data_IF_707708532595
#
_entry.id   IF_707708532595
#
_cell.length_a   1.000
_cell.length_b   1.000
_cell.length_c   1.000
_cell.angle_alpha   90.00
_cell.angle_beta   90.00
_cell.angle_gamma   90.00
#
_symmetry.space_group_name_H-M   'P 1'
#
loop_
_entity.id
_entity.type
_entity.pdbx_description
1 polymer ?
#
# COMPACT_ATOMS: atom_id res chain seq x y z
N UNK A 1 16.31 5.92 17.53
CA UNK A 1 15.25 5.32 16.17
C UNK A 1 14.77 6.32 15.20
N UNK A 2 15.01 7.04 14.74
CA UNK A 2 14.32 7.98 14.27
C UNK A 2 12.89 7.22 13.24
N UNK A 3 11.82 8.13 13.84
CA UNK A 3 10.97 7.71 13.08
C UNK A 3 11.00 7.80 11.27
N UNK A 4 11.05 6.93 10.20
CA UNK A 4 10.81 7.22 8.98
C UNK A 4 9.75 8.20 8.47
N UNK A 5 10.73 8.89 8.18
CA UNK A 5 9.62 9.97 7.28
C UNK A 5 9.04 9.86 6.14
N UNK A 6 7.50 9.63 5.94
CA UNK A 6 6.59 9.36 5.89
C UNK A 6 7.26 9.86 3.75
N UNK A 7 7.60 8.24 2.87
CA UNK A 7 7.61 8.71 1.34
C UNK A 7 6.67 9.30 1.17
N UNK A 8 6.29 10.26 0.48
CA UNK A 8 5.08 10.74 0.08
C UNK A 8 4.48 9.74 -0.89
N UNK A 9 3.61 8.77 -0.66
CA UNK A 9 2.58 8.60 -1.49
C UNK A 9 1.63 9.14 -1.53
N UNK A 10 1.79 10.08 -2.97
CA UNK A 10 0.88 10.63 -3.42
C UNK A 10 -0.28 10.35 -2.92
N UNK A 11 -1.58 10.70 -2.67
CA UNK A 11 -2.60 11.04 -1.80
C UNK A 11 -3.82 10.57 -3.19
N UNK A 12 -4.23 8.98 -2.87
CA UNK A 12 -5.02 9.08 -4.19
C UNK A 12 -4.90 7.31 -5.14
N UNK A 13 -3.60 6.33 -4.25
CA UNK A 13 -3.91 5.40 -5.07
C UNK A 13 -4.42 3.94 -4.75
N UNK A 14 -5.43 4.34 -3.36
CA UNK A 14 -6.26 3.35 -2.92
C UNK A 14 -7.15 3.71 -2.34
N UNK A 15 -8.20 2.78 -2.69
CA UNK A 15 -9.85 3.25 -2.41
C UNK A 15 -10.74 1.52 -1.41
N UNK A 16 -11.83 2.43 -0.77
CA UNK A 16 -12.67 1.37 -0.02
C UNK A 16 -13.80 0.97 -0.73
N UNK A 17 -14.15 -0.21 -1.30
CA UNK A 17 -15.87 -0.90 -1.28
C UNK A 17 -16.46 0.07 -0.89
N UNK A 18 -17.82 0.24 -0.32
CA UNK A 18 -18.93 0.46 0.40
C UNK A 18 -18.75 -0.82 1.30
N UNK A 19 -18.65 -2.23 1.02
CA UNK A 19 -18.46 -3.41 1.82
C UNK A 19 -17.55 -3.09 3.24
N UNK A 20 -16.59 -3.44 2.45
CA UNK A 20 -15.42 -2.86 3.10
C UNK A 20 -15.06 -1.64 4.69
N UNK A 21 -15.67 -0.44 3.95
CA UNK A 21 -15.75 1.09 4.91
C UNK A 21 -16.75 0.24 5.84
N UNK A 22 -18.16 -0.25 5.58
CA UNK A 22 -18.72 -0.85 6.58
C UNK A 22 -18.31 -1.75 7.64
N UNK A 23 -17.72 -2.78 7.18
CA UNK A 23 -16.60 -3.71 8.03
C UNK A 23 -15.81 -3.01 9.02
N UNK A 24 -15.20 -2.56 8.39
CA UNK A 24 -14.31 -1.44 8.95
C UNK A 24 -14.88 -0.85 10.10
N UNK A 25 -15.88 -0.28 10.35
CA UNK A 25 -16.42 0.72 11.30
C UNK A 25 -16.79 0.02 12.11
N UNK A 26 -17.05 -1.67 12.08
CA UNK A 26 -17.71 -2.73 13.27
C UNK A 26 -16.26 -2.82 14.15
N UNK A 27 -15.25 -3.24 12.90
CA UNK A 27 -14.06 -3.62 13.86
C UNK A 27 -13.54 -2.38 14.79
N UNK A 28 -13.96 -0.91 13.96
CA UNK A 28 -12.86 0.22 14.68
C UNK A 28 -13.58 -0.08 16.33
N UNK A 29 -14.77 -0.83 16.26
CA UNK A 29 -15.97 -0.43 17.52
C UNK A 29 -15.16 -1.33 18.41
N UNK A 30 -14.92 -2.67 18.19
CA UNK A 30 -14.64 -3.54 18.32
C UNK A 30 -13.40 -3.44 18.86
N UNK A 31 -12.11 -3.14 18.57
CA UNK A 31 -10.65 -3.07 18.76
C UNK A 31 -10.09 -1.57 18.84
N UNK A 32 -10.41 -0.73 18.59
CA UNK A 32 -9.96 0.38 19.01
C UNK A 32 -9.11 0.80 17.18
N UNK A 33 -8.25 1.58 17.47
CA UNK A 33 -8.04 2.12 15.93
C UNK A 33 -7.45 1.19 15.46
N UNK A 34 -7.12 1.18 14.00
CA UNK A 34 -6.91 0.36 13.03
C UNK A 34 -5.73 0.44 12.24
N UNK A 35 -5.18 -0.48 11.80
CA UNK A 35 -4.44 -0.05 10.27
C UNK A 35 -4.25 -1.35 9.30
N UNK A 36 -3.65 -1.51 8.21
CA UNK A 36 -3.85 -2.33 7.55
C UNK A 36 -2.22 -2.98 6.70
N UNK A 37 -1.85 -3.96 6.70
CA UNK A 37 -0.85 -4.48 6.12
C UNK A 37 -0.78 -5.16 5.29
N UNK A 38 -0.21 -4.67 3.68
CA UNK A 38 -0.32 -5.42 2.53
C UNK A 38 1.41 -6.44 2.08
N UNK A 39 1.27 -7.45 2.87
CA UNK A 39 2.67 -8.50 2.59
C UNK A 39 2.88 -8.83 0.63
N UNK A 40 4.26 -8.49 0.58
CA UNK A 40 4.66 -9.51 -0.97
C UNK A 40 4.65 -10.99 -0.05
N UNK A 41 3.59 -11.91 -0.53
CA UNK A 41 3.51 -13.20 0.17
C UNK A 41 3.76 -13.85 -1.31
N UNK A 42 4.16 -15.55 -0.62
CA UNK A 42 4.92 -16.29 -1.92
C UNK A 42 4.31 -16.54 -3.33
N UNK A 43 2.86 -16.32 -3.26
CA UNK A 43 2.51 -16.57 -4.67
C UNK A 43 1.33 -15.67 -4.94
N UNK A 44 1.22 -14.77 -5.82
CA UNK A 44 -0.09 -13.89 -6.17
C UNK A 44 -0.52 -12.71 -5.53
N UNK A 45 0.56 -12.59 -4.46
CA UNK A 45 0.12 -11.34 -3.24
C UNK A 45 -1.13 -11.81 -2.68
N UNK A 46 -0.72 -11.20 -1.02
CA UNK A 46 -1.25 -11.54 0.04
C UNK A 46 -2.57 -10.71 0.09
N UNK A 47 -3.57 -11.43 0.66
CA UNK A 47 -4.86 -10.62 1.30
C UNK A 47 -4.28 -9.54 2.29
N UNK A 48 -4.73 -7.86 2.03
CA UNK A 48 -4.58 -6.95 2.82
C UNK A 48 -5.14 -7.57 4.01
N UNK A 49 -3.94 -7.41 5.39
CA UNK A 49 -4.31 -8.01 6.75
C UNK A 49 -4.88 -6.64 7.59
N UNK A 50 -5.97 -6.76 8.11
CA UNK A 50 -6.35 -5.77 9.17
C UNK A 50 -6.04 -5.95 10.54
N UNK A 51 -5.46 -5.12 11.44
CA UNK A 51 -4.74 -5.36 12.12
C UNK A 51 -5.16 -3.83 13.68
N UNK A 52 -5.21 -3.91 14.68
CA UNK A 52 -5.44 -3.13 15.96
C UNK A 52 -4.09 -2.19 15.67
N UNK A 53 -3.98 -0.79 15.58
CA UNK A 53 -3.09 0.31 15.27
C UNK A 53 -1.51 -0.38 16.02
N UNK A 54 -0.56 -0.49 16.08
CA UNK A 54 0.58 -0.80 15.83
C UNK A 54 0.78 -2.28 16.64
N UNK A 55 -0.16 -3.00 16.72
CA UNK A 55 0.38 -4.12 16.75
C UNK A 55 1.40 -5.17 15.50
N UNK A 56 0.99 -4.94 13.89
CA UNK A 56 2.56 -4.81 13.21
C UNK A 56 2.96 -3.43 13.44
N UNK A 57 4.22 -4.38 13.54
CA UNK A 57 5.40 -3.64 13.40
C UNK A 57 6.03 -3.01 11.94
N UNK A 58 5.78 -2.13 11.54
CA UNK A 58 6.12 -1.64 10.46
C UNK A 58 7.63 -0.70 10.49
N UNK A 59 8.36 -0.99 9.56
CA UNK A 59 9.66 -0.68 8.89
C UNK A 59 10.43 0.20 7.85
N UNK A 60 11.54 0.39 7.84
CA UNK A 60 12.02 0.53 6.27
C UNK A 60 11.92 0.00 5.03
N UNK A 61 11.35 -1.13 5.17
CA UNK A 61 10.69 -2.08 4.51
C UNK A 61 9.52 -2.07 3.77
N UNK A 62 8.34 -0.65 4.54
CA UNK A 62 7.40 -0.73 4.75
C UNK A 62 6.92 0.70 4.19
N UNK A 63 6.23 0.71 2.90
CA UNK A 63 5.79 2.09 2.53
C UNK A 63 4.39 2.13 3.25
N UNK A 64 3.70 3.51 3.68
CA UNK A 64 2.11 4.09 3.93
C UNK A 64 1.98 4.59 2.59
N UNK A 65 0.97 3.72 2.16
CA UNK A 65 0.05 4.37 0.76
C UNK A 65 -0.81 5.15 0.75
N UNK A 66 -1.58 5.18 2.06
CA UNK A 66 -2.56 5.72 1.92
C UNK A 66 -3.35 6.01 3.67
N UNK A 67 -3.69 6.81 4.24
CA UNK A 67 -4.53 6.95 4.75
C UNK A 67 -5.76 7.57 4.48
N UNK A 68 -6.35 5.57 4.87
CA UNK A 68 -7.57 5.50 4.80
C UNK A 68 -8.99 6.61 5.16
N UNK A 69 -9.72 7.62 4.62
CA UNK A 69 -10.82 8.30 5.87
C UNK A 69 -12.36 7.37 5.36
N UNK A 70 -12.73 6.89 6.57
CA UNK A 70 -14.30 6.44 6.81
C UNK A 70 -14.95 7.14 7.44
N UNK A 71 -16.26 7.39 7.08
CA UNK A 71 -16.96 8.01 7.53
C UNK A 71 -17.18 6.96 8.93
N UNK A 72 -17.41 8.18 9.81
CA UNK A 72 -17.84 7.84 10.98
C UNK A 72 -16.74 6.83 12.07
N UNK A 73 -15.24 7.16 11.25
CA UNK A 73 -14.52 6.72 12.20
C UNK A 73 -13.38 8.02 12.20
N UNK A 74 -12.85 8.37 13.68
CA UNK A 74 -12.58 9.55 13.83
C UNK A 74 -11.01 9.61 12.85
N UNK A 75 -10.19 8.61 13.66
CA UNK A 75 -8.85 8.59 12.91
C UNK A 75 -8.61 7.78 11.63
N UNK A 76 -7.58 8.59 10.50
CA UNK A 76 -7.48 7.40 9.50
C UNK A 76 -6.87 6.39 9.69
N UNK A 77 -7.22 5.56 8.78
CA UNK A 77 -6.77 3.84 9.08
C UNK A 77 -5.27 3.72 7.80
N UNK A 78 -4.33 4.03 8.57
CA UNK A 78 -2.85 3.43 7.45
C UNK A 78 -2.95 2.48 7.41
N UNK A 79 -2.79 2.54 5.71
CA UNK A 79 -2.11 1.09 4.49
C UNK A 79 -1.37 1.06 4.33
N UNK A 80 -0.44 0.20 4.57
CA UNK A 80 1.14 0.02 4.31
C UNK A 80 1.42 -1.47 3.41
N UNK A 81 2.08 -1.38 2.67
CA UNK A 81 2.39 -2.30 1.85
C UNK A 81 4.24 -2.48 1.89
N UNK A 82 4.69 -4.10 1.82
CA UNK A 82 6.20 -4.12 1.96
C UNK A 82 6.54 -2.87 0.51
N UNK A 83 7.73 -2.82 0.83
CA UNK A 83 8.49 -2.20 -0.68
C UNK A 83 8.50 -2.40 -2.25
N UNK A 84 9.18 -3.90 -1.73
CA UNK A 84 8.96 -4.50 -3.49
C UNK A 84 8.08 -5.06 -3.75
N UNK A 85 6.76 -4.69 -3.14
CA UNK A 85 5.46 -5.12 -3.27
C UNK A 85 4.57 -3.73 -3.73
N UNK A 86 4.96 -2.84 -3.49
CA UNK A 86 4.66 -1.62 -4.12
C UNK A 86 5.38 -1.24 -5.06
N UNK A 87 6.63 -1.77 -5.64
CA UNK A 87 7.13 -1.60 -7.09
C UNK A 87 6.79 -1.71 -7.88
N UNK A 88 6.14 -3.24 -7.87
CA UNK A 88 5.35 -3.86 -8.82
C UNK A 88 4.08 -2.86 -8.76
N UNK A 89 3.33 -2.27 -7.78
CA UNK A 89 1.61 -2.09 -7.88
C UNK A 89 2.12 -0.85 -7.68
N UNK A 90 2.86 0.51 -8.21
CA UNK A 90 3.03 1.95 -8.18
C UNK A 90 2.31 2.14 -9.38
N UNK A 91 1.86 1.89 -9.88
CA UNK A 91 1.10 2.24 -11.00
C UNK A 91 0.18 1.53 -11.12
N UNK A 92 -0.74 0.89 -10.46
CA UNK A 92 -2.01 0.30 -9.79
C UNK A 92 -2.84 1.39 -8.90
N UNK A 93 -4.29 1.36 -9.09
CA UNK A 93 -5.29 1.91 -8.36
C UNK A 93 -5.58 0.52 -7.72
N UNK A 94 -5.50 0.62 -6.15
CA UNK A 94 -6.29 -0.51 -5.18
C UNK A 94 -7.32 0.34 -4.97
N UNK A 95 -8.38 -1.21 -4.65
CA UNK A 95 -9.44 -1.09 -4.05
C UNK A 95 -9.88 -2.01 -3.33
N UNK A 96 -9.93 -1.78 -1.65
CA UNK A 96 -10.00 -2.57 -0.74
C UNK A 96 -11.28 -2.74 -0.73
N UNK A 97 -11.88 -4.65 -1.06
CA UNK A 97 -12.96 -4.94 -0.85
C UNK A 97 -12.81 -5.76 0.22
N UNK A 98 -14.25 -6.72 0.68
CA UNK A 98 -14.81 -7.74 1.24
C UNK A 98 -15.74 -8.74 0.47
N UNK A 99 -14.92 -9.97 0.87
CA UNK A 99 -15.69 -11.42 0.03
C UNK A 99 -15.88 -12.03 1.38
N UNK A 100 -16.60 -13.11 1.26
CA UNK A 100 -17.11 -13.97 1.99
C UNK A 100 -16.03 -15.06 1.63
N UNK A 101 -15.88 -15.46 2.72
CA UNK A 101 -14.52 -16.60 2.85
C UNK A 101 -13.34 -16.42 4.73
N UNK A 102 -12.92 -17.18 4.71
CA UNK A 102 -11.37 -18.00 5.58
C UNK A 102 -10.24 -16.30 5.70
N UNK A 103 -10.45 -15.30 6.29
CA UNK A 103 -9.28 -14.72 6.59
C UNK A 103 -8.39 -15.32 6.92
N UNK A 104 -7.17 -14.69 6.79
CA UNK A 104 -6.00 -14.97 7.52
C UNK A 104 -6.21 -14.88 9.67
N UNK A 105 -6.06 -16.16 9.49
CA UNK A 105 -5.71 -16.00 11.55
C UNK A 105 -5.22 -15.04 12.20
N UNK A 106 -4.96 -14.07 12.08
CA UNK A 106 -3.90 -12.90 12.12
C UNK A 106 -5.08 -11.61 11.62
N UNK A 107 -5.75 -11.49 10.77
CA UNK A 107 -6.50 -10.51 10.69
C UNK A 107 -7.82 -10.58 11.47
N UNK A 108 -8.40 -9.18 11.85
CA UNK A 108 -9.51 -9.59 12.41
C UNK A 108 -10.61 -9.57 12.30
N UNK A 109 -11.07 -9.56 10.79
CA UNK A 109 -12.21 -9.73 10.16
C UNK A 109 -12.33 -11.55 10.05
N UNK A 110 -11.42 -12.27 10.25
CA UNK A 110 -11.44 -13.71 10.53
C UNK A 110 -12.66 -14.17 11.13
N UNK A 111 -12.99 -13.64 12.51
CA UNK A 111 -14.01 -14.25 13.18
C UNK A 111 -15.39 -13.87 12.64
N UNK A 112 -15.35 -12.79 11.58
CA UNK A 112 -16.60 -12.48 11.01
C UNK A 112 -16.97 -13.54 9.67
N UNK A 113 -16.35 -14.62 9.25
CA UNK A 113 -16.56 -15.09 7.90
C UNK A 113 -16.20 -14.46 6.74
N UNK A 114 -15.46 -13.34 6.53
CA UNK A 114 -15.37 -13.11 5.87
C UNK A 114 -13.87 -12.75 5.78
N UNK A 115 -13.30 -12.01 4.36
CA UNK A 115 -11.50 -11.55 3.87
C UNK A 115 -11.61 -10.54 3.84
N UNK A 116 -10.65 -9.57 4.03
CA UNK A 116 -10.32 -8.45 3.12
C UNK A 116 -9.53 -9.14 1.36
N UNK A 117 -10.04 -8.38 0.29
CA UNK A 117 -9.45 -8.01 -0.88
C UNK A 117 -9.02 -7.25 -1.79
N UNK A 118 -8.01 -7.75 -2.30
CA UNK A 118 -7.40 -5.92 -2.70
C UNK A 118 -7.87 -6.20 -4.51
N UNK A 119 -8.60 -5.52 -5.06
CA UNK A 119 -8.78 -5.17 -6.78
C UNK A 119 -7.86 -4.32 -6.91
N UNK A 120 -7.61 -4.73 -7.99
CA UNK A 120 -6.56 -3.44 -8.72
C UNK A 120 -7.09 -3.65 -10.31
N UNK A 121 -6.89 -1.74 -10.66
CA UNK A 121 -6.49 -1.73 -11.96
C UNK A 121 -5.19 -0.77 -12.35
N UNK A 122 -4.80 -0.86 -13.56
CA UNK A 122 -4.02 0.28 -13.73
C UNK A 122 -4.44 1.98 -13.74
N UNK A 123 -3.67 2.69 -13.30
CA UNK A 123 -3.96 3.92 -13.59
C UNK A 123 -4.08 4.56 -14.57
N UNK A 124 -5.03 5.34 -14.92
CA UNK A 124 -5.58 6.30 -16.46
C UNK A 124 -4.49 7.41 -16.36
N UNK A 125 -3.96 7.46 -17.57
CA UNK A 125 -2.87 8.64 -18.07
C UNK A 125 -3.51 9.93 -17.26
N UNK A 126 -4.41 10.17 -16.62
CA UNK A 126 -4.98 11.55 -15.70
C UNK A 126 -4.13 11.11 -14.59
N UNK A 127 -4.90 10.18 -14.09
CA UNK A 127 -4.38 9.60 -12.44
C UNK A 127 -3.11 9.59 -12.41
N UNK A 128 -2.09 8.88 -13.29
CA UNK A 128 -0.54 8.96 -13.51
C UNK A 128 0.15 9.81 -13.38
N UNK A 129 -0.53 11.27 -13.94
CA UNK A 129 0.13 12.52 -13.94
C UNK A 129 -0.29 13.07 -12.49
N UNK A 130 -1.29 12.91 -12.10
CA UNK A 130 -1.75 13.55 -10.45
C UNK A 130 -0.68 12.93 -9.32
N UNK A 131 -0.34 11.58 -9.81
CA UNK A 131 0.86 11.10 -8.91
C UNK A 131 2.36 11.39 -9.42
N UNK A 132 2.70 12.29 -10.04
CA UNK A 132 3.89 13.01 -11.17
C UNK A 132 4.84 11.75 -11.08
N UNK A 133 5.33 11.90 -11.58
CA UNK A 133 6.47 10.61 -11.99
C UNK A 133 7.21 10.26 -11.33
N UNK A 134 6.85 8.87 -10.89
CA UNK A 134 7.75 8.14 -9.49
C UNK A 134 8.93 8.42 -9.85
N UNK A 135 9.70 8.93 -9.02
CA UNK A 135 10.72 9.08 -9.05
C UNK A 135 11.56 7.76 -9.76
N UNK A 136 11.93 7.86 -10.97
CA UNK A 136 12.96 7.32 -11.58
C UNK A 136 14.23 6.89 -11.44
N UNK A 137 14.35 6.06 -10.95
CA UNK A 137 16.06 5.02 -10.57
C UNK A 137 16.69 5.28 -11.46
N UNK A 138 16.37 6.23 -13.03
CA UNK A 138 17.46 6.35 -14.23
C UNK A 138 18.80 7.43 -13.41
N UNK A 139 20.02 6.76 -13.40
CA UNK A 139 20.75 7.89 -13.45
C UNK A 139 21.51 7.77 -14.54
N UNK A 140 20.69 8.66 -15.58
CA UNK A 140 20.93 8.96 -16.95
C UNK A 140 22.06 9.72 -17.22
N UNK A 141 23.30 9.08 -16.86
CA UNK A 141 24.14 10.09 -17.40
C UNK A 141 25.78 9.40 -17.64
N UNK A 142 24.98 8.50 -19.45
CA UNK A 142 26.65 8.26 -20.45
C UNK A 142 27.01 9.74 -20.47
N UNK A 143 28.19 10.16 -20.38
CA UNK A 143 28.89 11.24 -21.92
C UNK A 143 29.94 10.17 -22.44
N UNK A 144 30.09 9.75 -23.31
CA UNK A 144 30.75 9.15 -24.65
C UNK A 144 31.93 10.23 -24.49
N UNK A 145 33.11 9.36 -24.91
CA UNK A 145 34.44 10.52 -25.25
C UNK A 145 35.74 9.05 -25.60
N UNK A 146 35.03 9.24 -27.09
CA UNK A 146 36.40 8.86 -27.85
C UNK A 146 37.70 9.28 -27.22
N UNK A 147 38.96 9.13 -27.89
CA UNK A 147 39.48 7.80 -28.82
C UNK A 147 41.11 8.12 -28.37
N UNK A 148 41.81 6.82 -28.84
CA UNK A 148 43.16 6.81 -29.20
C UNK A 148 43.99 7.58 -29.91
N UNK A 149 45.40 7.95 -29.17
CA UNK A 149 46.37 8.12 -30.03
C UNK A 149 47.66 8.13 -29.30
N UNK A 150 48.65 7.50 -30.05
CA UNK A 150 50.07 7.15 -29.44
C UNK A 150 51.24 7.98 -29.53
N UNK A 151 52.27 8.13 -28.99
CA UNK A 151 53.11 8.68 -29.17
C UNK A 151 53.80 10.11 -28.18
N UNK A 152 54.87 10.02 -27.63
CA UNK A 152 56.08 11.33 -27.14
C UNK A 152 56.83 10.69 -26.55
#
# INVERSE_FOLDING_TARGET
MTPTRPHPASPGSVALAPAAARLLRRLRRKHGPLMFHQSGGCCDGSSPMCYPRGEFRTGGGDVLLAELAVEGVAEPIGFWMAADQFERWRHTHLTVDVVPGRGSGFSLEAPEGVRFLIRSRLLTDAEARLLGPAADGRRDAGGPGDDRTEAG
#
